data_IF_025158404924
#
_entry.id   IF_025158404924
#
_cell.length_a   1.000
_cell.length_b   1.000
_cell.length_c   1.000
_cell.angle_alpha   90.00
_cell.angle_beta   90.00
_cell.angle_gamma   90.00
#
_symmetry.space_group_name_H-M   'P 1'
#
loop_
_entity.id
_entity.type
_entity.pdbx_description
1 polymer ?
#
# COMPACT_ATOMS: atom_id res chain seq x y z
N UNK A 1 -40.26 8.32 -6.74
CA UNK A 1 -39.31 7.70 -6.01
C UNK A 1 -37.97 8.42 -6.36
N UNK A 2 -37.48 8.70 -4.98
CA UNK A 2 -35.82 8.95 -5.36
C UNK A 2 -34.91 8.24 -5.30
N UNK A 3 -34.55 7.16 -6.07
CA UNK A 3 -32.92 6.33 -5.91
C UNK A 3 -32.08 7.14 -4.93
N UNK A 4 -31.96 6.10 -4.24
CA UNK A 4 -30.68 6.76 -3.50
C UNK A 4 -29.68 6.15 -4.25
N UNK A 5 -28.89 6.93 -4.35
CA UNK A 5 -27.49 6.78 -5.64
C UNK A 5 -26.41 6.45 -3.91
N UNK A 6 -26.49 5.35 -3.64
CA UNK A 6 -25.57 4.90 -2.50
C UNK A 6 -24.18 4.67 -2.70
N UNK A 7 -23.77 5.83 -3.20
CA UNK A 7 -22.78 6.17 -3.02
C UNK A 7 -21.64 6.34 -1.62
N UNK A 8 -21.45 4.55 -1.17
CA UNK A 8 -20.52 4.17 -0.34
C UNK A 8 -19.29 5.53 -0.36
N UNK A 9 -19.47 6.31 0.87
CA UNK A 9 -17.87 7.52 0.55
C UNK A 9 -17.06 6.02 0.73
N UNK A 10 -15.82 6.24 -0.45
CA UNK A 10 -15.08 5.82 -0.47
C UNK A 10 -13.82 5.98 1.07
N UNK A 11 -13.64 4.89 1.41
CA UNK A 11 -13.03 4.75 2.95
C UNK A 11 -11.92 5.40 3.33
N UNK A 12 -11.64 6.19 4.19
CA UNK A 12 -10.28 7.01 4.32
C UNK A 12 -9.20 6.73 4.37
N UNK A 13 -8.28 7.44 3.25
CA UNK A 13 -6.62 7.21 2.77
C UNK A 13 -6.23 6.62 4.06
N UNK A 14 -5.84 5.29 3.43
CA UNK A 14 -4.97 4.88 4.79
C UNK A 14 -3.74 4.96 4.23
N UNK A 15 -2.75 5.83 5.29
CA UNK A 15 -1.39 5.88 5.35
C UNK A 15 -0.56 5.19 6.43
N UNK A 16 -0.18 4.14 5.46
CA UNK A 16 0.84 3.57 6.61
C UNK A 16 2.46 4.10 7.16
N UNK A 17 2.85 5.04 8.25
CA UNK A 17 3.85 5.51 7.96
C UNK A 17 4.77 4.23 9.40
N UNK A 18 5.77 4.20 8.85
CA UNK A 18 6.73 3.49 9.62
C UNK A 18 8.38 3.10 8.89
N UNK A 19 9.18 2.49 9.93
CA UNK A 19 10.41 1.29 8.72
C UNK A 19 10.41 0.54 8.35
N UNK A 20 10.30 0.39 7.47
CA UNK A 20 10.57 -0.52 6.24
C UNK A 20 11.55 -1.33 7.01
N UNK A 21 11.01 -2.64 7.22
CA UNK A 21 12.15 -3.77 7.10
C UNK A 21 12.19 -4.45 6.27
N UNK A 22 11.02 -5.39 5.85
CA UNK A 22 11.31 -6.22 5.03
C UNK A 22 9.99 -6.84 4.00
N UNK A 23 10.19 -6.88 2.77
CA UNK A 23 9.17 -7.26 1.56
C UNK A 23 9.46 -8.95 0.77
N UNK A 24 8.67 -9.29 0.90
CA UNK A 24 8.91 -10.85 0.64
C UNK A 24 6.87 -11.02 -0.08
N UNK A 25 7.50 -12.76 -0.61
CA UNK A 25 5.87 -12.88 -1.83
C UNK A 25 5.92 -14.10 -1.52
N UNK A 26 4.45 -14.67 -1.42
CA UNK A 26 3.95 -16.08 -1.76
C UNK A 26 3.38 -16.24 -3.04
N UNK A 27 2.83 -16.82 -3.16
CA UNK A 27 1.54 -17.17 -4.62
C UNK A 27 0.36 -16.42 -4.93
N UNK A 28 -0.19 -15.83 -3.26
CA UNK A 28 -1.09 -15.18 -3.36
C UNK A 28 -0.88 -13.99 -2.45
N UNK A 29 -0.30 -13.78 -2.43
CA UNK A 29 0.53 -12.59 -2.07
C UNK A 29 1.57 -11.70 -1.75
N UNK A 30 1.61 -10.22 -1.76
CA UNK A 30 2.79 -9.60 -1.40
C UNK A 30 3.10 -9.08 0.18
N UNK A 31 3.92 -9.37 1.25
CA UNK A 31 3.71 -8.45 2.43
C UNK A 31 4.83 -8.08 2.47
N UNK A 32 4.16 -6.56 3.58
CA UNK A 32 5.37 -5.42 3.39
C UNK A 32 5.77 -5.50 5.19
N UNK A 33 6.22 -5.25 6.10
CA UNK A 33 6.78 -5.13 7.39
C UNK A 33 7.03 -4.08 7.21
N UNK A 34 6.63 -3.12 8.19
CA UNK A 34 7.20 -1.55 8.27
C UNK A 34 6.67 -1.84 10.14
N UNK A 35 7.21 -0.97 10.34
CA UNK A 35 7.62 -1.02 11.94
C UNK A 35 6.89 -1.60 12.85
N UNK A 36 6.87 -3.21 12.84
CA UNK A 36 6.40 -4.41 13.25
C UNK A 36 4.76 -4.42 12.71
N UNK A 37 4.09 -3.93 11.89
CA UNK A 37 2.91 -4.16 11.15
C UNK A 37 3.15 -4.91 10.01
N UNK A 38 2.64 -5.57 9.52
CA UNK A 38 2.19 -6.65 8.18
C UNK A 38 0.78 -6.19 7.18
N UNK A 39 1.46 -5.46 6.14
CA UNK A 39 0.52 -4.96 5.09
C UNK A 39 0.92 -6.36 3.67
N UNK A 40 -0.19 -6.28 3.55
CA UNK A 40 -0.40 -7.90 2.33
C UNK A 40 -1.58 -6.96 1.60
N UNK A 41 -0.65 -7.60 -0.30
CA UNK A 41 -1.55 -7.13 -1.26
C UNK A 41 -1.54 -8.24 -2.25
N UNK A 42 -2.73 -8.33 -2.79
CA UNK A 42 -2.74 -9.64 -3.64
C UNK A 42 -1.30 -9.70 -4.54
N UNK A 43 -1.13 -11.05 -4.77
CA UNK A 43 0.35 -11.26 -5.60
C UNK A 43 -0.33 -10.56 -7.21
N UNK A 44 0.54 -10.02 -8.24
CA UNK A 44 0.20 -9.67 -9.09
C UNK A 44 -1.06 -8.88 -9.26
N UNK A 45 -1.05 -7.71 -8.45
CA UNK A 45 -1.97 -6.85 -8.21
C UNK A 45 -0.79 -5.47 -8.95
N UNK A 46 -1.60 -4.59 -9.20
CA UNK A 46 -0.58 -3.31 -9.27
C UNK A 46 0.50 -2.83 -8.16
N UNK A 47 -0.52 -2.89 -7.06
CA UNK A 47 -0.30 -2.48 -5.86
C UNK A 47 0.98 -2.94 -5.54
N UNK A 48 0.91 -4.75 -5.49
CA UNK A 48 2.21 -5.01 -5.61
C UNK A 48 3.61 -5.31 -5.91
N UNK A 49 3.30 -4.83 -7.50
CA UNK A 49 4.07 -4.72 -8.57
C UNK A 49 5.09 -3.37 -8.24
N UNK A 50 4.54 -1.98 -7.75
CA UNK A 50 4.62 -0.79 -7.61
C UNK A 50 5.64 -1.29 -5.93
N UNK A 51 4.96 -1.36 -4.80
CA UNK A 51 5.58 -1.91 -4.17
C UNK A 51 6.88 -2.31 -4.25
N UNK A 52 6.87 -3.93 -4.90
CA UNK A 52 8.39 -4.72 -4.85
C UNK A 52 9.18 -3.38 -5.64
N UNK A 53 9.11 -2.78 -6.16
CA UNK A 53 9.62 -2.13 -7.06
C UNK A 53 10.41 -0.52 -6.45
N UNK A 54 9.58 -0.38 -5.95
CA UNK A 54 10.07 1.22 -4.81
C UNK A 54 10.63 1.15 -3.45
N UNK A 55 9.87 -0.40 -2.54
CA UNK A 55 10.46 -0.40 -1.35
C UNK A 55 11.38 -0.89 -1.08
N UNK A 56 12.11 -2.05 -2.39
CA UNK A 56 13.54 -2.63 -2.38
C UNK A 56 14.55 -2.10 -1.94
N UNK A 57 14.93 -0.58 -2.17
CA UNK A 57 16.12 -0.07 -2.12
C UNK A 57 15.94 0.50 -0.90
N UNK A 58 14.76 1.22 -0.24
CA UNK A 58 14.70 1.85 0.94
C UNK A 58 14.51 1.19 2.23
N UNK A 59 14.90 0.04 2.33
CA UNK A 59 15.30 -1.21 3.31
C UNK A 59 16.03 -0.24 5.02
N UNK A 60 15.02 -0.30 5.80
CA UNK A 60 15.57 0.48 7.29
C UNK A 60 15.58 1.94 6.88
N UNK A 61 14.80 2.55 6.22
CA UNK A 61 14.59 3.40 5.83
C UNK A 61 13.01 4.18 6.48
N UNK A 62 12.67 5.40 6.76
CA UNK A 62 11.48 5.23 7.17
C UNK A 62 10.61 6.17 6.24
N UNK A 63 9.47 4.94 6.02
CA UNK A 63 8.63 5.31 4.71
C UNK A 63 7.26 5.65 4.90
N UNK A 64 6.75 6.05 4.54
CA UNK A 64 4.89 6.04 4.36
C UNK A 64 4.34 5.39 2.88
N UNK A 65 3.70 4.90 3.60
CA UNK A 65 2.98 4.06 2.17
C UNK A 65 1.20 4.66 2.22
N UNK A 66 0.58 4.96 1.29
CA UNK A 66 -0.77 5.75 0.95
C UNK A 66 -1.24 4.90 -0.09
N UNK A 67 -2.26 4.03 0.49
CA UNK A 67 -3.05 3.43 -0.87
C UNK A 67 -4.44 4.69 -1.01
N UNK A 68 -4.18 4.71 -2.62
CA UNK A 68 -5.20 5.87 -3.34
C UNK A 68 -6.66 5.26 -3.90
N UNK A 69 -7.35 6.14 -4.00
CA UNK A 69 -8.48 5.26 -5.23
C UNK A 69 -8.28 5.92 -6.46
N UNK A 70 -6.80 6.24 -7.03
CA UNK A 70 -6.85 6.56 -8.21
C UNK A 70 -6.30 5.23 -8.57
N UNK A 71 -7.28 4.54 -9.94
CA UNK A 71 -7.02 3.72 -10.74
C UNK A 71 -5.56 3.71 -11.69
N UNK A 72 -4.82 4.71 -11.64
CA UNK A 72 -3.48 5.17 -12.14
C UNK A 72 -2.02 5.25 -11.44
N UNK A 73 -3.13 5.32 -9.87
CA UNK A 73 -1.63 5.29 -8.45
C UNK A 73 -2.11 4.61 -7.67
N UNK A 74 -2.84 3.67 -7.40
CA UNK A 74 -3.42 2.73 -6.72
C UNK A 74 -2.39 3.12 -5.09
N UNK A 75 -0.85 3.04 -4.88
CA UNK A 75 -0.39 3.55 -4.37
C UNK A 75 0.74 4.17 -4.47
N UNK A 76 1.06 4.87 -3.27
CA UNK A 76 1.99 6.37 -3.07
C UNK A 76 2.83 5.53 -2.06
N UNK A 77 4.46 6.00 -2.81
CA UNK A 77 5.04 5.81 -1.29
C UNK A 77 6.21 6.48 -1.57
N UNK A 78 6.22 7.53 -0.11
CA UNK A 78 7.02 8.46 0.08
C UNK A 78 8.45 8.01 1.23
N UNK A 79 9.38 8.91 1.27
CA UNK A 79 10.46 8.63 2.21
C UNK A 79 10.30 9.49 3.43
N UNK A 80 10.07 9.66 4.60
CA UNK A 80 9.68 10.24 5.56
C UNK A 80 10.98 10.68 6.51
N UNK A 81 12.20 11.67 6.30
CA UNK A 81 12.99 11.99 7.31
C UNK A 81 12.93 12.52 8.28
#
# INVERSE_FOLDING_TARGET
MPVENSRTPLPLWVEVVGTFEEIFADDLFVYVKISGRLLSFANGSRESEILMTKLKPLMGRKVGILKTDSADHPICIRLIE
#
